data_IF_369412085319
#
_entry.id   IF_369412085319
#
_cell.length_a   1.000
_cell.length_b   1.000
_cell.length_c   1.000
_cell.angle_alpha   90.00
_cell.angle_beta   90.00
_cell.angle_gamma   90.00
#
_symmetry.space_group_name_H-M   'P 1'
#
loop_
_entity.id
_entity.type
_entity.pdbx_description
1 polymer ?
#
# COMPACT_ATOMS: atom_id res chain seq x y z
N UNK A 1 33.10 16.28 -29.02
CA UNK A 1 31.56 15.37 -29.31
C UNK A 1 32.02 13.98 -28.42
N UNK A 2 32.51 12.85 -28.36
CA UNK A 2 32.53 11.77 -28.17
C UNK A 2 32.44 11.77 -26.83
N UNK A 3 33.44 12.51 -25.86
CA UNK A 3 33.51 13.16 -24.36
C UNK A 3 32.09 13.86 -24.14
N UNK A 4 31.59 14.77 -24.71
CA UNK A 4 30.29 15.13 -24.47
C UNK A 4 28.98 13.86 -24.45
N UNK A 5 29.04 13.37 -25.24
CA UNK A 5 28.02 12.08 -26.10
C UNK A 5 28.28 11.36 -24.28
N UNK A 6 29.79 11.15 -24.02
CA UNK A 6 29.72 9.80 -22.91
C UNK A 6 29.59 10.70 -21.63
N UNK A 7 29.53 11.42 -21.68
CA UNK A 7 28.92 12.32 -20.03
C UNK A 7 27.11 12.53 -19.92
N UNK A 8 26.73 13.03 -21.32
CA UNK A 8 25.52 12.88 -21.36
C UNK A 8 24.82 11.55 -21.14
N UNK A 9 25.24 10.05 -21.62
CA UNK A 9 25.13 9.11 -21.54
C UNK A 9 25.43 8.67 -19.88
N UNK A 10 26.30 8.87 -19.31
CA UNK A 10 26.77 8.55 -17.85
C UNK A 10 25.72 9.40 -16.80
N UNK A 11 25.45 10.68 -17.44
CA UNK A 11 24.51 11.50 -16.27
C UNK A 11 22.76 10.44 -16.81
N UNK A 12 22.42 10.16 -17.62
CA UNK A 12 20.97 9.26 -18.11
C UNK A 12 21.15 7.92 -17.57
N UNK A 13 22.49 7.22 -17.48
CA UNK A 13 22.39 5.67 -16.42
C UNK A 13 22.21 6.28 -14.69
N UNK A 14 22.62 7.50 -14.13
CA UNK A 14 22.20 7.46 -13.02
C UNK A 14 20.92 7.21 -12.12
N UNK A 15 20.82 6.82 -10.72
CA UNK A 15 19.20 6.91 -10.83
C UNK A 15 19.07 7.72 -10.45
N UNK A 16 18.05 8.71 -10.50
CA UNK A 16 17.36 9.50 -10.48
C UNK A 16 16.49 9.65 -8.84
N UNK A 17 17.75 9.79 -7.62
CA UNK A 17 17.73 9.50 -6.54
C UNK A 17 16.29 10.70 -5.96
N UNK A 18 16.37 11.83 -6.41
CA UNK A 18 15.32 12.77 -5.97
C UNK A 18 13.40 12.69 -6.67
N UNK A 19 13.68 12.20 -7.46
CA UNK A 19 12.33 11.38 -7.94
C UNK A 19 12.01 10.16 -7.11
N UNK A 20 12.77 9.41 -7.31
CA UNK A 20 12.41 7.99 -6.44
C UNK A 20 12.24 7.97 -4.71
N UNK A 21 12.79 8.96 -4.14
CA UNK A 21 12.62 9.41 -2.86
C UNK A 21 11.52 10.00 -2.57
N UNK A 22 11.03 10.97 -3.75
CA UNK A 22 9.96 11.53 -3.30
C UNK A 22 8.72 11.25 -3.99
N UNK A 23 8.52 10.20 -4.79
CA UNK A 23 7.68 9.04 -5.17
C UNK A 23 7.23 7.82 -3.86
N UNK A 24 8.36 7.67 -3.57
CA UNK A 24 8.07 6.60 -2.39
C UNK A 24 7.89 7.64 -0.89
N UNK A 25 8.13 8.75 -0.70
CA UNK A 25 7.17 9.39 -0.01
C UNK A 25 6.01 9.83 0.22
N UNK A 26 5.62 10.38 -1.38
CA UNK A 26 4.28 10.62 -2.48
C UNK A 26 2.83 8.66 -1.42
N UNK A 27 4.17 7.67 -2.24
CA UNK A 27 3.49 6.39 -1.66
C UNK A 27 3.21 6.18 0.29
N UNK A 28 4.70 6.31 0.75
CA UNK A 28 3.98 6.54 2.47
C UNK A 28 3.33 7.34 2.62
N UNK A 29 2.65 8.72 2.68
CA UNK A 29 1.56 9.34 2.63
C UNK A 29 -0.15 8.94 1.61
N UNK A 30 0.10 8.38 0.68
CA UNK A 30 -1.09 8.07 0.25
C UNK A 30 -1.39 6.42 1.11
N UNK A 31 -0.76 5.87 1.11
CA UNK A 31 -0.88 4.20 2.12
C UNK A 31 -0.85 5.03 3.63
N UNK A 32 -0.33 5.91 4.15
CA UNK A 32 -1.24 5.99 5.36
C UNK A 32 -2.61 6.71 5.56
N UNK A 33 -2.91 7.10 4.58
CA UNK A 33 -4.40 7.72 4.46
C UNK A 33 -5.12 6.66 3.78
N UNK A 34 -4.48 5.44 3.19
CA UNK A 34 -5.53 4.12 2.86
C UNK A 34 -5.56 3.42 4.23
N UNK A 35 -4.79 3.22 5.01
CA UNK A 35 -4.70 2.32 6.09
C UNK A 35 -5.49 3.16 7.42
N UNK A 36 -5.50 4.50 7.44
CA UNK A 36 -6.01 5.01 8.02
C UNK A 36 -7.64 4.49 8.19
N UNK A 37 -8.17 4.65 7.49
CA UNK A 37 -9.67 4.47 6.61
C UNK A 37 -10.24 3.22 8.08
N UNK A 38 -9.68 1.46 7.78
CA UNK A 38 -10.05 0.45 8.40
C UNK A 38 -9.75 0.80 9.98
N UNK A 39 -8.56 1.78 10.16
CA UNK A 39 -8.16 1.81 11.45
C UNK A 39 -9.79 2.62 12.04
N UNK A 40 -10.05 3.58 11.80
CA UNK A 40 -11.27 4.37 12.05
C UNK A 40 -12.60 3.06 12.29
N UNK A 41 -12.85 2.40 11.91
CA UNK A 41 -13.91 1.55 11.60
C UNK A 41 -14.76 1.26 12.84
N UNK A 42 -14.00 0.97 13.93
CA UNK A 42 -14.80 1.05 15.60
C UNK A 42 -15.56 2.31 15.46
N UNK A 43 -14.94 2.97 15.33
CA UNK A 43 -15.61 4.57 15.63
C UNK A 43 -16.72 4.87 14.40
N UNK A 44 -16.67 4.76 13.48
CA UNK A 44 -17.52 4.68 12.23
C UNK A 44 -18.78 3.78 12.82
N UNK A 45 -18.14 2.36 13.20
CA UNK A 45 -19.44 1.53 13.72
C UNK A 45 -19.88 2.46 14.86
N UNK A 46 -19.73 2.91 15.91
CA UNK A 46 -20.21 3.40 16.83
C UNK A 46 -21.42 4.10 16.22
N UNK A 47 -20.60 5.63 15.84
CA UNK A 47 -21.29 6.52 15.29
C UNK A 47 -22.36 6.57 14.38
N UNK A 48 -22.27 5.73 13.60
CA UNK A 48 -23.47 5.28 12.59
C UNK A 48 -24.13 3.97 12.84
N UNK A 49 -23.89 3.48 14.57
CA UNK A 49 -24.80 2.17 14.42
C UNK A 49 -24.10 1.13 13.67
N UNK A 50 -23.59 1.13 12.94
CA UNK A 50 -23.07 -0.04 12.07
C UNK A 50 -23.33 -1.52 12.33
N UNK A 51 -23.97 -1.77 12.05
CA UNK A 51 -23.21 -3.85 11.50
C UNK A 51 -22.26 -4.55 11.33
N UNK A 52 -21.14 -5.94 12.04
CA UNK A 52 -20.12 -5.74 11.14
C UNK A 52 -20.09 -6.04 9.85
N UNK A 53 -21.44 -6.85 9.65
CA UNK A 53 -21.78 -7.18 7.81
C UNK A 53 -21.31 -6.12 6.92
N UNK A 54 -21.96 -4.71 7.99
CA UNK A 54 -21.90 -3.19 6.80
C UNK A 54 -19.96 -2.67 7.03
N UNK A 55 -19.36 -2.84 8.20
CA UNK A 55 -17.95 -2.81 8.29
C UNK A 55 -17.29 -3.77 6.91
N UNK A 56 -17.58 -4.70 6.71
CA UNK A 56 -17.29 -6.06 5.82
C UNK A 56 -17.82 -5.27 4.76
N UNK A 57 -18.73 -4.73 4.15
CA UNK A 57 -18.93 -3.91 3.04
C UNK A 57 -18.19 -2.79 2.95
N UNK A 58 -17.61 -2.10 3.33
CA UNK A 58 -17.07 -0.72 3.47
C UNK A 58 -15.62 -1.15 2.99
N UNK A 59 -15.51 -2.63 3.68
CA UNK A 59 -13.67 -3.24 3.72
C UNK A 59 -14.01 -3.69 2.10
N UNK A 60 -14.94 -4.31 1.68
CA UNK A 60 -15.08 -5.06 0.41
C UNK A 60 -15.38 -4.00 -0.92
N UNK A 61 -16.06 -2.90 -0.90
CA UNK A 61 -16.10 -2.13 -1.61
C UNK A 61 -14.36 -1.09 -1.73
N UNK A 62 -14.17 -0.85 -0.80
CA UNK A 62 -12.46 -0.27 -0.72
C UNK A 62 -11.61 -1.01 -1.69
N UNK A 63 -11.76 -2.50 -1.14
CA UNK A 63 -10.46 -3.50 -1.30
C UNK A 63 -10.95 -3.63 -3.29
N UNK A 64 -12.23 -3.67 -3.46
CA UNK A 64 -12.97 -3.68 -5.22
C UNK A 64 -11.98 -2.60 -5.93
N UNK A 65 -12.61 -1.38 -5.75
CA UNK A 65 -12.44 -0.14 -6.30
C UNK A 65 -10.46 0.09 -6.01
N UNK A 66 -10.34 -0.05 -4.80
CA UNK A 66 -8.78 0.11 -5.04
C UNK A 66 -8.07 -1.19 -5.81
N UNK A 67 -7.87 -2.77 -5.78
CA UNK A 67 -7.45 -3.61 -6.61
C UNK A 67 -7.92 -4.31 -7.46
N UNK A 68 -9.16 -4.55 -7.95
CA UNK A 68 -10.02 -4.84 -9.11
C UNK A 68 -9.49 -3.88 -10.07
N UNK A 69 -9.98 -2.65 -9.64
CA UNK A 69 -9.56 -1.60 -10.94
C UNK A 69 -8.49 -1.50 -11.68
N UNK A 70 -7.19 -1.52 -10.43
CA UNK A 70 -5.98 -1.62 -10.82
C UNK A 70 -5.41 -1.71 -12.08
N UNK A 71 -5.82 -3.37 -12.41
CA UNK A 71 -4.89 -3.74 -13.65
C UNK A 71 -5.91 -3.02 -14.96
N UNK A 72 -7.00 -2.82 -14.87
CA UNK A 72 -7.69 -1.86 -16.34
C UNK A 72 -6.88 -0.05 -16.44
N UNK A 73 -6.51 0.55 -15.10
CA UNK A 73 -6.27 1.40 -15.01
C UNK A 73 -4.60 1.48 -15.24
N UNK A 74 -3.98 0.30 -15.33
CA UNK A 74 -2.56 -0.15 -15.76
C UNK A 74 -2.97 -0.23 -16.87
N UNK A 75 -3.82 -0.61 -17.73
CA UNK A 75 -3.50 -1.52 -19.44
C UNK A 75 -4.21 0.34 -20.23
N UNK A 76 -4.79 1.11 -19.30
CA UNK A 76 -5.05 2.38 -19.88
C UNK A 76 -4.04 2.94 -19.96
N UNK A 77 -3.51 3.26 -18.27
CA UNK A 77 -2.02 3.97 -18.76
C UNK A 77 -1.09 3.53 -19.87
N UNK A 78 -0.83 2.58 -19.90
CA UNK A 78 0.57 1.77 -21.12
C UNK A 78 0.15 2.35 -22.30
N UNK A 79 -1.18 2.78 -22.43
CA UNK A 79 -2.18 2.88 -23.45
C UNK A 79 -2.01 4.90 -23.85
N UNK A 80 -2.53 5.15 -22.82
CA UNK A 80 -2.48 6.44 -23.20
C UNK A 80 -1.84 7.13 -21.46
N UNK A 81 -0.27 7.88 -22.29
CA UNK A 81 0.92 7.96 -21.32
C UNK A 81 0.40 9.65 -20.99
N UNK A 82 -0.10 10.47 -19.99
CA UNK A 82 -0.78 11.54 -19.50
C UNK A 82 0.06 11.85 -18.31
N UNK A 83 0.56 12.97 -17.88
CA UNK A 83 1.00 13.31 -16.73
C UNK A 83 0.21 13.34 -16.18
N UNK A 84 -1.69 14.16 -16.49
CA UNK A 84 -2.35 14.15 -15.24
C UNK A 84 -3.03 13.29 -14.65
N UNK A 85 -2.49 11.58 -15.01
CA UNK A 85 -3.13 10.54 -14.24
C UNK A 85 -2.76 10.65 -12.92
N UNK A 86 -1.28 10.80 -12.41
CA UNK A 86 -0.88 10.95 -10.91
C UNK A 86 -1.75 11.68 -10.16
N UNK A 87 -1.70 13.31 -10.63
CA UNK A 87 -2.59 14.25 -10.04
C UNK A 87 -3.86 14.04 -9.70
N UNK A 88 -4.47 13.26 -10.61
CA UNK A 88 -5.99 12.93 -11.00
C UNK A 88 -6.29 12.17 -9.58
N UNK A 89 -5.34 10.80 -9.11
CA UNK A 89 -5.58 10.11 -8.71
C UNK A 89 -5.74 11.11 -6.78
N UNK A 90 -4.83 11.65 -6.57
CA UNK A 90 -5.20 12.77 -5.76
C UNK A 90 -6.07 13.14 -5.52
N UNK A 91 -6.57 13.39 -6.71
CA UNK A 91 -8.16 14.75 -6.56
C UNK A 91 -9.20 13.37 -6.05
N UNK A 92 -9.26 12.22 -6.66
CA UNK A 92 -9.93 11.21 -6.17
C UNK A 92 -10.21 10.79 -4.77
N UNK A 93 -9.26 10.89 -4.26
CA UNK A 93 -8.64 10.19 -2.68
C UNK A 93 -8.83 11.81 -1.73
N UNK A 94 -8.80 12.78 -2.47
CA UNK A 94 -9.25 14.25 -1.77
C UNK A 94 -10.71 14.47 -1.52
N UNK A 95 -11.48 14.09 -2.79
CA UNK A 95 -12.70 14.10 -2.49
C UNK A 95 -13.35 13.20 -1.63
N UNK A 96 -13.08 11.81 -1.82
CA UNK A 96 -13.23 10.37 -0.77
C UNK A 96 -13.20 11.14 0.38
N UNK A 97 -11.41 11.62 0.71
CA UNK A 97 -11.32 12.49 2.22
C UNK A 97 -12.69 13.23 2.66
N UNK A 98 -12.54 14.30 2.09
CA UNK A 98 -13.60 15.35 2.41
C UNK A 98 -15.22 14.91 2.21
N UNK A 99 -15.50 13.64 1.34
CA UNK A 99 -16.94 13.53 2.01
C UNK A 99 -16.94 12.85 2.87
N UNK A 100 -15.91 11.58 3.22
CA UNK A 100 -15.72 10.69 4.23
C UNK A 100 -16.22 12.03 5.57
N UNK A 101 -15.41 12.85 5.78
CA UNK A 101 -15.30 13.88 7.22
C UNK A 101 -16.78 14.27 7.36
N UNK A 102 -17.56 14.49 5.97
CA UNK A 102 -19.10 15.13 6.21
C UNK A 102 -20.10 13.96 6.01
N UNK A 103 -19.61 12.69 5.96
CA UNK A 103 -21.01 11.73 6.00
C UNK A 103 -21.79 11.85 7.41
N UNK A 104 -22.98 11.69 6.74
CA UNK A 104 -24.06 11.54 7.39
C UNK A 104 -24.95 9.92 7.38
N UNK A 105 -24.50 9.74 6.53
CA UNK A 105 -25.13 8.32 6.36
C UNK A 105 -23.82 7.15 5.59
N UNK A 106 -24.52 5.76 6.11
CA UNK A 106 -24.18 4.64 5.37
C UNK A 106 -23.40 4.88 3.67
N UNK A 107 -24.26 5.44 2.97
CA UNK A 107 -23.86 5.41 1.66
C UNK A 107 -23.34 6.40 1.00
N UNK A 108 -23.29 7.42 2.13
CA UNK A 108 -22.22 8.65 2.24
C UNK A 108 -20.59 8.01 2.48
N UNK A 109 -20.78 6.99 3.02
CA UNK A 109 -19.18 6.55 3.79
C UNK A 109 -19.03 5.57 2.40
N UNK A 110 -19.71 4.96 1.48
CA UNK A 110 -19.51 3.61 0.60
C UNK A 110 -19.08 4.29 -0.37
N UNK A 111 -19.60 5.49 -0.79
CA UNK A 111 -19.60 6.66 -1.79
C UNK A 111 -17.67 7.28 -1.60
N UNK A 112 -17.82 7.58 -0.62
CA UNK A 112 -16.64 8.31 -0.63
C UNK A 112 -15.50 7.12 -0.29
N UNK A 113 -15.43 5.93 -0.14
CA UNK A 113 -14.85 4.94 0.19
C UNK A 113 -14.38 4.42 -1.14
N UNK A 114 -15.41 4.67 -2.14
CA UNK A 114 -14.80 4.02 -3.41
C UNK A 114 -14.72 4.93 -4.44
N UNK A 115 -14.31 6.50 -4.32
CA UNK A 115 -13.83 7.60 -4.59
C UNK A 115 -12.07 7.46 -4.30
N UNK A 116 -11.86 7.02 -2.68
CA UNK A 116 -10.66 6.37 -2.39
C UNK A 116 -9.54 5.86 -3.09
N UNK A 117 -10.76 4.36 -2.89
CA UNK A 117 -10.25 3.43 -3.51
C UNK A 117 -9.94 3.66 -5.23
N UNK A 118 -10.79 3.80 -6.00
CA UNK A 118 -10.22 5.16 -7.13
C UNK A 118 -9.09 5.71 -7.48
N UNK A 119 -8.75 6.52 -6.17
CA UNK A 119 -7.66 7.87 -5.89
C UNK A 119 -6.27 6.30 -6.15
N UNK A 120 -6.32 5.48 -5.01
CA UNK A 120 -5.30 4.50 -4.58
C UNK A 120 -4.98 3.53 -6.06
N UNK A 121 -6.20 3.02 -6.62
CA UNK A 121 -6.03 2.34 -8.12
C UNK A 121 -5.71 3.07 -9.26
N UNK A 122 -5.57 4.42 -9.02
CA UNK A 122 -4.48 4.86 -10.13
C UNK A 122 -3.24 5.18 -9.76
N UNK A 123 -2.81 5.26 -8.21
CA UNK A 123 -1.52 5.64 -8.11
C UNK A 123 -0.64 4.78 -7.99
N UNK A 124 -0.78 3.79 -7.41
CA UNK A 124 0.12 2.49 -7.17
C UNK A 124 0.41 1.92 -9.00
N UNK A 125 -0.21 1.72 -9.82
CA UNK A 125 0.67 1.22 -10.87
C UNK A 125 1.79 2.04 -11.87
N UNK A 126 0.95 3.35 -11.40
CA UNK A 126 1.87 4.83 -12.05
C UNK A 126 3.20 5.11 -11.46
N UNK A 127 2.81 4.98 -10.08
CA UNK A 127 4.06 5.67 -9.02
C UNK A 127 5.15 4.39 -9.18
N UNK A 128 5.01 3.27 -8.80
CA UNK A 128 5.62 1.71 -9.67
C UNK A 128 6.43 2.12 -10.58
N UNK A 129 5.80 2.87 -12.11
CA UNK A 129 6.33 2.88 -13.44
C UNK A 129 7.50 4.13 -13.05
N UNK A 130 6.64 5.30 -12.30
CA UNK A 130 7.72 6.46 -12.15
C UNK A 130 9.44 5.96 -11.37
N UNK A 131 8.70 4.75 -10.43
CA UNK A 131 10.42 4.51 -9.48
C UNK A 131 10.87 3.58 -10.34
N UNK A 132 10.16 2.93 -11.08
CA UNK A 132 11.33 2.07 -12.00
C UNK A 132 11.71 2.70 -13.09
N UNK A 133 11.36 3.94 -13.20
CA UNK A 133 12.15 4.96 -14.62
C UNK A 133 13.24 6.19 -13.90
N UNK A 134 12.82 5.78 -12.55
CA UNK A 134 14.23 7.04 -11.51
C UNK A 134 15.09 6.01 -10.97
N UNK A 135 15.31 4.27 -11.48
CA UNK A 135 15.92 3.42 -10.83
C UNK A 135 17.46 3.50 -11.84
N UNK A 136 17.84 4.45 -12.82
CA UNK A 136 19.00 4.52 -13.55
C UNK A 136 19.46 2.80 -13.45
N UNK A 137 18.37 1.54 -13.94
CA UNK A 137 18.83 0.66 -14.11
C UNK A 137 18.84 -0.12 -12.75
N UNK A 138 18.74 0.24 -11.77
CA UNK A 138 18.93 -0.68 -10.39
C UNK A 138 17.14 -0.94 -9.77
N UNK A 139 16.66 -1.45 -11.16
CA UNK A 139 14.95 -2.06 -10.93
C UNK A 139 14.78 -2.42 -9.66
N UNK A 140 15.21 -3.47 -9.26
CA UNK A 140 15.11 -4.25 -7.89
C UNK A 140 15.38 -3.03 -6.41
N UNK A 141 15.73 -2.06 -6.53
CA UNK A 141 16.66 -1.16 -5.38
C UNK A 141 15.48 -0.26 -5.52
N UNK A 142 15.26 0.37 -6.95
CA UNK A 142 14.07 1.49 -6.85
C UNK A 142 12.76 0.94 -6.32
N UNK A 143 12.40 -0.11 -6.81
CA UNK A 143 11.16 -1.16 -6.25
C UNK A 143 11.28 -1.19 -4.72
N UNK A 144 11.96 -1.83 -4.18
CA UNK A 144 12.14 -1.74 -2.66
C UNK A 144 12.25 -0.35 -1.88
N UNK A 145 12.52 0.88 -2.06
CA UNK A 145 12.44 2.02 -1.40
C UNK A 145 11.27 2.38 -1.60
N UNK A 146 10.66 2.44 -3.25
CA UNK A 146 8.98 2.49 -3.32
C UNK A 146 8.03 1.89 -2.35
N UNK A 147 8.46 0.87 -2.08
CA UNK A 147 7.57 -0.55 -1.44
C UNK A 147 8.09 -0.16 0.08
N UNK A 148 8.84 0.34 0.70
CA UNK A 148 9.46 0.69 2.07
C UNK A 148 8.67 1.93 2.42
N UNK A 149 8.31 2.75 1.65
CA UNK A 149 7.32 4.16 1.73
C UNK A 149 6.09 3.43 1.67
N UNK A 150 5.53 2.70 1.24
CA UNK A 150 4.26 2.04 1.04
C UNK A 150 3.80 1.51 2.45
N UNK A 151 4.60 0.00 2.59
CA UNK A 151 4.53 -0.30 3.93
C UNK A 151 4.78 0.16 5.07
N UNK A 152 5.70 1.71 5.33
CA UNK A 152 5.49 2.26 6.31
C UNK A 152 4.27 3.36 6.30
N UNK A 153 3.89 3.95 5.34
CA UNK A 153 2.41 4.04 5.55
C UNK A 153 1.90 3.77 5.69
N UNK A 154 1.69 2.32 5.75
CA UNK A 154 0.47 1.74 5.44
C UNK A 154 0.29 1.48 7.78
N UNK A 155 1.64 1.15 7.82
CA UNK A 155 2.00 1.01 9.52
C UNK A 155 1.16 2.08 10.17
N UNK A 156 2.17 3.41 9.45
CA UNK A 156 1.49 5.02 10.33
C UNK A 156 0.09 5.38 10.61
N UNK A 157 -0.72 4.38 9.40
CA UNK A 157 -2.30 4.76 9.16
C UNK A 157 -3.08 5.28 10.89
N UNK A 158 -3.11 4.00 11.49
CA UNK A 158 -3.73 3.94 12.79
C UNK A 158 -3.10 4.11 13.97
N UNK A 159 -1.60 4.79 13.22
CA UNK A 159 -1.22 5.87 14.77
C UNK A 159 -1.89 7.01 14.02
N UNK A 160 -1.84 7.79 13.39
CA UNK A 160 -2.24 8.94 13.29
C UNK A 160 -4.10 8.71 13.15
N UNK A 161 -4.59 7.65 12.91
CA UNK A 161 -6.00 7.55 13.35
C UNK A 161 -5.99 7.85 14.97
N UNK A 162 -5.52 7.14 15.77
CA UNK A 162 -4.89 7.33 17.06
C UNK A 162 -4.65 9.03 17.97
N UNK A 163 -3.68 9.50 17.35
CA UNK A 163 -3.62 10.94 16.95
C UNK A 163 -4.36 11.64 16.76
N UNK A 164 -5.20 11.63 16.01
CA UNK A 164 -5.69 12.89 14.82
C UNK A 164 -7.07 12.70 14.92
N UNK A 165 -7.43 11.19 14.45
CA UNK A 165 -8.97 11.15 14.38
C UNK A 165 -9.75 11.10 14.56
N UNK A 166 -9.21 10.25 16.01
CA UNK A 166 -10.22 9.74 17.42
C UNK A 166 -10.18 10.78 18.37
N UNK A 167 -9.20 11.82 18.66
CA UNK A 167 -9.72 12.79 19.38
C UNK A 167 -10.46 13.45 19.16
N UNK A 168 -10.24 14.02 17.90
CA UNK A 168 -11.33 14.82 17.12
C UNK A 168 -12.77 14.26 16.67
N UNK A 169 -12.90 13.17 16.49
CA UNK A 169 -13.82 12.31 15.45
C UNK A 169 -13.83 12.60 14.33
N UNK A 170 -14.79 12.33 13.62
CA UNK A 170 -14.66 12.03 12.12
C UNK A 170 -14.19 13.38 11.47
N UNK A 171 -14.20 14.51 11.95
CA UNK A 171 -13.87 15.72 11.17
C UNK A 171 -12.92 15.96 11.03
N UNK A 172 -11.64 14.86 11.90
CA UNK A 172 -10.63 14.91 11.97
C UNK A 172 -9.96 14.24 10.73
N UNK A 173 -10.68 13.49 10.12
CA UNK A 173 -10.50 12.77 8.74
C UNK A 173 -9.60 14.10 7.60
N UNK A 174 -10.77 15.43 8.04
CA UNK A 174 -10.44 16.35 6.84
C UNK A 174 -8.87 16.78 6.56
N UNK A 175 -8.38 17.18 7.76
CA UNK A 175 -6.94 17.19 8.45
C UNK A 175 -5.91 16.23 6.84
N UNK A 176 -6.22 15.41 6.84
CA UNK A 176 -5.83 14.41 5.51
C UNK A 176 -6.08 15.24 4.08
N UNK A 177 -7.31 15.37 3.85
CA UNK A 177 -7.63 16.36 2.35
C UNK A 177 -6.40 17.47 1.89
N UNK A 178 -5.55 18.33 3.08
CA UNK A 178 -4.10 18.99 2.90
C UNK A 178 -3.32 18.27 2.57
N UNK A 179 -3.06 16.61 2.71
CA UNK A 179 -1.85 16.36 2.85
C UNK A 179 -2.50 15.52 0.89
N UNK A 180 -3.44 14.95 0.73
CA UNK A 180 -4.29 15.02 -0.75
C UNK A 180 -3.61 16.22 -1.92
N UNK A 181 -3.96 17.18 -1.13
CA UNK A 181 -3.58 18.33 -1.91
C UNK A 181 -2.35 18.58 -1.97
N UNK A 182 -1.55 18.70 -1.53
CA UNK A 182 0.38 18.67 -1.64
C UNK A 182 0.76 17.68 -1.83
N UNK A 183 0.39 16.29 -1.96
CA UNK A 183 0.81 15.51 -2.77
C UNK A 183 0.27 15.50 -4.23
N UNK A 184 -0.96 15.64 -4.68
CA UNK A 184 -1.43 16.38 -5.93
C UNK A 184 -0.63 17.43 -6.74
N UNK A 185 -0.07 18.35 -5.99
CA UNK A 185 1.05 19.41 -6.26
C UNK A 185 1.70 18.65 -7.27
N UNK A 186 2.36 17.96 -5.89
CA UNK A 186 4.01 16.92 -6.01
C UNK A 186 3.77 16.30 -7.19
N UNK A 187 3.02 15.49 -7.68
CA UNK A 187 2.46 14.74 -8.46
C UNK A 187 2.66 14.82 -10.10
N UNK A 188 2.07 16.59 -10.28
CA UNK A 188 2.34 17.25 -11.18
C UNK A 188 3.79 17.29 -11.77
N UNK A 189 4.62 17.57 -10.95
CA UNK A 189 5.58 17.51 -11.31
C UNK A 189 6.46 16.48 -11.67
N UNK A 190 6.23 15.36 -10.65
CA UNK A 190 6.17 14.10 -11.28
C UNK A 190 6.17 13.49 -12.37
N UNK A 191 4.45 13.92 -12.53
CA UNK A 191 3.65 13.29 -13.88
C UNK A 191 4.49 13.52 -15.10
N UNK A 192 4.68 15.06 -14.86
CA UNK A 192 5.61 16.08 -16.22
C UNK A 192 6.88 15.11 -16.27
N UNK A 193 7.53 14.90 -15.25
CA UNK A 193 8.94 14.17 -15.39
C UNK A 193 9.14 12.89 -16.13
N UNK A 194 7.54 12.50 -15.44
CA UNK A 194 7.19 10.45 -16.16
C UNK A 194 7.56 10.48 -17.49
N UNK A 195 6.44 11.35 -17.97
CA UNK A 195 6.03 11.77 -19.51
C UNK A 195 7.36 12.12 -20.18
N UNK A 196 7.86 12.88 -20.02
CA UNK A 196 9.86 13.35 -20.58
C UNK A 196 10.31 12.18 -20.84
N UNK A 197 10.54 11.21 -19.71
CA UNK A 197 10.57 9.94 -19.67
C UNK A 197 10.35 8.76 -20.59
N UNK A 198 9.26 8.74 -20.75
CA UNK A 198 8.89 7.78 -21.35
C UNK A 198 9.29 7.66 -22.81
N UNK A 199 9.39 9.03 -23.29
CA UNK A 199 9.87 9.54 -24.52
C UNK A 199 11.28 8.86 -24.79
N UNK A 200 12.14 8.48 -24.01
CA UNK A 200 13.89 8.71 -23.98
C UNK A 200 13.67 6.81 -24.23
N UNK A 201 12.69 6.29 -22.80
CA UNK A 201 12.89 4.52 -22.59
C UNK A 201 12.25 4.14 -24.11
N UNK A 202 10.88 4.44 -24.99
CA UNK A 202 10.49 3.95 -26.15
C UNK A 202 11.65 4.35 -27.17
N UNK A 203 12.35 5.02 -27.26
CA UNK A 203 13.81 4.72 -28.41
C UNK A 203 14.69 3.93 -28.11
N UNK A 204 15.28 3.22 -26.56
CA UNK A 204 16.00 2.39 -26.83
C UNK A 204 15.14 0.52 -26.26
N UNK A 205 13.88 0.56 -26.07
CA UNK A 205 13.43 -0.96 -25.62
C UNK A 205 13.20 -1.77 -26.22
N UNK A 206 13.30 -0.70 -27.97
CA UNK A 206 13.39 -1.80 -29.52
C UNK A 206 14.83 -2.34 -29.49
N UNK A 207 15.21 -2.36 -28.61
CA UNK A 207 16.71 -3.32 -28.77
C UNK A 207 17.50 -4.43 -28.06
N UNK A 208 16.18 -4.92 -26.66
CA UNK A 208 16.71 -5.69 -25.92
C UNK A 208 15.55 -6.98 -25.35
N UNK A 209 15.44 -7.57 -26.25
CA UNK A 209 14.54 -9.10 -26.06
C UNK A 209 15.75 -9.93 -26.71
N UNK A 210 16.53 -10.69 -25.80
CA UNK A 210 16.86 -11.26 -25.53
C UNK A 210 16.70 -12.59 -24.24
N UNK A 211 16.60 -13.66 -24.92
CA UNK A 211 16.65 -15.08 -24.55
C UNK A 211 15.63 -15.11 -23.03
N UNK A 212 14.46 -15.40 -23.13
CA UNK A 212 13.57 -15.92 -21.55
C UNK A 212 13.44 -17.41 -22.17
N UNK A 213 13.81 -18.03 -21.48
CA UNK A 213 13.34 -19.55 -21.05
C UNK A 213 12.13 -19.99 -21.54
N UNK A 214 11.86 -20.46 -22.61
CA UNK A 214 10.75 -20.63 -23.31
C UNK A 214 9.99 -21.56 -22.10
N UNK A 215 9.12 -21.00 -21.64
CA UNK A 215 8.04 -22.50 -20.52
C UNK A 215 6.34 -22.54 -21.50
N UNK A 216 6.14 -23.31 -21.19
CA UNK A 216 5.07 -24.28 -21.76
C UNK A 216 3.80 -23.41 -21.54
N UNK A 217 2.65 -23.23 -22.02
CA UNK A 217 1.56 -21.95 -21.22
C UNK A 217 1.50 -22.91 -20.19
N UNK A 218 1.23 -24.19 -19.98
CA UNK A 218 0.36 -24.70 -18.88
C UNK A 218 1.49 -24.48 -17.74
N UNK A 219 2.85 -24.77 -18.09
CA UNK A 219 3.56 -24.34 -16.63
C UNK A 219 3.82 -23.12 -16.43
N UNK A 220 3.23 -22.10 -16.74
CA UNK A 220 3.02 -20.79 -16.95
C UNK A 220 1.93 -20.39 -15.81
N UNK A 221 0.70 -21.06 -16.52
CA UNK A 221 -0.33 -21.18 -15.98
C UNK A 221 -0.36 -21.41 -14.44
N UNK A 222 0.52 -22.73 -14.46
CA UNK A 222 0.39 -23.67 -13.00
C UNK A 222 1.84 -22.65 -11.94
N UNK A 223 2.03 -21.65 -12.57
CA UNK A 223 3.37 -21.13 -11.26
C UNK A 223 2.54 -19.59 -11.10
N UNK A 224 1.31 -19.42 -12.07
CA UNK A 224 0.79 -17.80 -11.66
C UNK A 224 0.12 -18.37 -10.99
N UNK A 225 -0.78 -19.41 -10.81
CA UNK A 225 -1.75 -19.97 -10.35
C UNK A 225 -1.25 -20.71 -8.48
N UNK A 226 -0.15 -20.65 -8.43
CA UNK A 226 0.59 -21.35 -6.95
C UNK A 226 0.86 -20.05 -6.44
N UNK A 227 1.27 -18.84 -7.13
CA UNK A 227 1.54 -17.68 -6.77
C UNK A 227 0.13 -16.58 -5.81
N UNK A 228 -0.85 -16.57 -7.35
CA UNK A 228 -1.92 -16.32 -6.65
C UNK A 228 -2.17 -16.82 -5.29
N UNK A 229 -2.44 -18.10 -5.41
CA UNK A 229 -2.88 -18.85 -3.91
C UNK A 229 -2.04 -18.20 -2.63
N UNK A 230 -0.57 -18.26 -2.68
CA UNK A 230 0.43 -17.73 -1.73
C UNK A 230 0.03 -16.31 -1.70
N UNK A 231 -0.30 -15.62 -2.29
CA UNK A 231 -0.45 -13.76 -1.83
C UNK A 231 -1.65 -13.69 -1.85
N UNK A 232 -2.87 -14.72 -2.16
CA UNK A 232 -4.44 -14.24 -1.33
C UNK A 232 -4.47 -14.76 -0.20
N UNK A 233 -3.87 -15.89 0.09
CA UNK A 233 -3.49 -16.52 1.83
C UNK A 233 -2.81 -15.65 2.74
N UNK A 234 -1.72 -15.05 2.28
CA UNK A 234 -1.10 -14.09 2.86
C UNK A 234 -2.24 -12.55 3.02
N UNK A 235 -2.35 -12.03 1.70
CA UNK A 235 -3.53 -10.91 2.12
C UNK A 235 -4.87 -10.96 3.10
N UNK A 236 -5.36 -12.30 3.04
CA UNK A 236 -6.49 -12.44 3.22
C UNK A 236 -6.57 -12.27 4.95
N UNK A 237 -5.41 -12.63 5.12
CA UNK A 237 -5.19 -12.66 6.80
C UNK A 237 -5.04 -11.67 7.23
N UNK A 238 -3.57 -10.64 6.54
CA UNK A 238 -3.48 -9.23 6.86
C UNK A 238 -4.49 -8.47 6.65
N UNK A 239 -5.42 -8.52 5.82
CA UNK A 239 -7.05 -7.51 5.60
C UNK A 239 -7.80 -8.00 6.76
N UNK A 240 -7.50 -9.24 6.89
CA UNK A 240 -8.66 -9.66 8.47
C UNK A 240 -7.98 -9.22 9.92
N UNK A 241 -6.56 -9.17 9.52
CA UNK A 241 -6.01 -8.29 11.12
C UNK A 241 -6.35 -6.81 11.07
N UNK A 242 -6.01 -6.34 9.76
CA UNK A 242 -6.12 -4.59 9.83
C UNK A 242 -7.55 -3.99 9.78
N UNK A 243 -8.51 -5.23 9.42
CA UNK A 243 -10.45 -4.07 9.78
C UNK A 243 -10.78 -5.17 10.80
N UNK A 244 -10.48 -5.59 11.33
CA UNK A 244 -11.04 -6.81 12.58
C UNK A 244 -9.97 -6.52 13.56
N UNK A 245 -9.11 -6.59 14.14
CA UNK A 245 -8.15 -6.86 15.03
C UNK A 245 -8.66 -5.70 16.33
N UNK A 246 -9.00 -4.87 15.91
CA UNK A 246 -9.09 -3.58 16.88
C UNK A 246 -10.23 -4.17 17.39
N UNK A 247 -11.40 -4.83 16.68
CA UNK A 247 -12.61 -5.29 17.60
C UNK A 247 -12.55 -5.60 18.58
N UNK A 248 -11.41 -6.95 18.18
CA UNK A 248 -11.45 -8.23 19.24
C UNK A 248 -10.98 -7.74 20.29
N UNK A 249 -9.61 -6.53 20.06
CA UNK A 249 -8.88 -6.16 21.16
C UNK A 249 -9.99 -5.25 22.36
N UNK A 250 -11.06 -5.34 21.96
CA UNK A 250 -12.03 -3.60 22.68
C UNK A 250 -13.07 -4.90 23.11
N UNK A 251 -13.16 -5.93 22.24
CA UNK A 251 -14.40 -6.48 22.82
C UNK A 251 -13.91 -7.79 23.84
N UNK A 252 -12.52 -8.05 23.47
CA UNK A 252 -12.15 -8.74 24.59
C UNK A 252 -11.24 -8.45 25.69
N UNK A 253 -11.36 -7.27 25.86
CA UNK A 253 -10.05 -6.59 26.71
C UNK A 253 -10.65 -5.11 27.57
N UNK A 254 -11.70 -4.76 26.63
CA UNK A 254 -12.33 -3.57 27.09
C UNK A 254 -11.54 -2.05 26.81
N UNK A 255 -10.32 -2.35 26.14
CA UNK A 255 -9.79 -1.48 25.90
C UNK A 255 -10.29 -0.27 24.84
N UNK A 256 -9.22 0.89 24.82
CA UNK A 256 -10.37 2.14 24.23
C UNK A 256 -9.85 2.03 22.62
N UNK A 257 -10.93 2.34 21.93
CA UNK A 257 -10.62 2.58 20.66
C UNK A 257 -8.51 2.77 20.40
N UNK A 258 -8.50 4.26 20.79
CA UNK A 258 -7.40 4.92 20.83
C UNK A 258 -5.93 3.65 20.89
N UNK A 259 -6.39 2.98 22.18
CA UNK A 259 -5.48 2.15 22.50
C UNK A 259 -5.10 0.63 22.01
N UNK A 260 -6.50 -0.03 21.27
CA UNK A 260 -6.61 -0.51 20.20
C UNK A 260 -5.98 -0.43 19.04
N UNK A 261 -5.51 0.93 18.02
CA UNK A 261 -5.23 1.50 16.99
C UNK A 261 -3.67 1.77 17.36
N UNK A 262 -3.18 2.01 18.43
CA UNK A 262 -1.52 1.46 18.92
C UNK A 262 -1.25 0.63 18.88
N UNK A 263 -1.72 -0.50 19.35
CA UNK A 263 -2.30 -1.98 19.16
C UNK A 263 -1.64 -2.49 17.68
N UNK A 264 -2.79 -2.15 16.78
CA UNK A 264 -2.44 -2.16 15.26
C UNK A 264 -1.36 -1.85 14.92
N UNK A 265 -0.97 -0.96 14.98
CA UNK A 265 0.70 -0.16 14.65
C UNK A 265 1.77 -0.67 14.82
N UNK A 266 1.46 -1.44 16.04
CA UNK A 266 2.78 -2.65 16.66
C UNK A 266 2.44 -3.50 15.74
N UNK A 267 1.50 -4.18 15.23
CA UNK A 267 1.89 -4.98 14.76
C UNK A 267 2.01 -4.82 13.02
N UNK A 268 1.35 -3.85 12.51
CA UNK A 268 1.99 -3.43 11.29
C UNK A 268 3.28 -2.64 10.96
N UNK A 269 3.94 -2.15 11.97
CA UNK A 269 5.75 -1.24 12.32
C UNK A 269 6.12 -2.99 12.03
N UNK A 270 5.59 -4.19 12.79
CA UNK A 270 6.74 -5.50 12.55
C UNK A 270 6.25 -5.84 11.50
N UNK A 271 5.68 -5.78 10.83
CA UNK A 271 5.11 -6.39 9.65
C UNK A 271 6.56 -5.49 8.59
N UNK A 272 6.56 -4.28 8.56
CA UNK A 272 7.33 -3.38 8.30
C UNK A 272 8.71 -3.97 8.13
N UNK A 273 9.47 -4.04 9.72
CA UNK A 273 10.54 -4.54 10.25
C UNK A 273 10.93 -6.35 8.93
N UNK A 274 9.92 -6.77 9.36
CA UNK A 274 9.71 -8.63 9.54
C UNK A 274 9.85 -8.32 7.60
N UNK A 275 9.54 -7.68 6.58
CA UNK A 275 9.96 -7.40 4.83
C UNK A 275 10.82 -6.78 4.95
N UNK A 276 11.89 -6.47 5.22
CA UNK A 276 13.08 -5.61 5.26
C UNK A 276 14.18 -6.35 5.93
N UNK A 277 13.78 -7.38 7.04
CA UNK A 277 14.30 -8.47 7.61
C UNK A 277 14.50 -9.64 6.55
N UNK A 278 13.58 -9.97 6.00
CA UNK A 278 13.38 -10.87 5.38
C UNK A 278 13.75 -10.48 3.75
N UNK A 279 13.98 -9.59 2.88
CA UNK A 279 14.48 -9.32 2.04
C UNK A 279 16.29 -9.27 2.23
N UNK A 280 16.40 -8.80 3.31
CA UNK A 280 17.92 -9.18 3.57
C UNK A 280 18.03 -10.63 3.87
N UNK A 281 17.40 -11.46 4.64
CA UNK A 281 17.91 -13.11 4.73
C UNK A 281 17.39 -13.87 3.41
N UNK A 282 16.43 -13.12 2.65
CA UNK A 282 16.09 -14.13 1.38
C UNK A 282 16.94 -14.12 -0.10
N UNK A 283 17.94 -12.96 0.19
CA UNK A 283 19.05 -12.44 -0.94
C UNK A 283 20.67 -13.02 -0.29
N UNK A 284 20.66 -13.51 0.77
CA UNK A 284 21.85 -14.07 1.33
C UNK A 284 21.31 -16.10 1.82
N UNK A 285 20.24 -16.11 2.21
CA UNK A 285 19.99 -17.43 2.38
C UNK A 285 18.86 -18.04 1.16
N UNK A 286 18.34 -17.43 0.66
CA UNK A 286 17.50 -18.16 -0.64
C UNK A 286 15.74 -17.55 0.06
N UNK A 287 15.46 -17.21 -1.17
CA UNK A 287 13.91 -16.50 -0.87
C UNK A 287 12.59 -17.74 -0.72
N UNK A 288 13.34 -18.90 -1.11
CA UNK A 288 12.20 -20.07 -0.72
C UNK A 288 12.36 -20.42 0.72
N UNK A 289 13.30 -19.62 1.66
CA UNK A 289 13.21 -20.14 3.33
C UNK A 289 12.25 -19.02 3.92
N UNK A 290 12.62 -17.91 3.72
CA UNK A 290 11.65 -16.64 3.43
C UNK A 290 9.98 -16.89 3.43
N UNK A 291 9.74 -17.40 2.34
CA UNK A 291 8.61 -17.56 1.62
C UNK A 291 8.09 -19.07 2.69
N UNK A 292 8.27 -19.69 3.15
CA UNK A 292 8.38 -20.85 3.47
C UNK A 292 8.02 -20.65 5.32
N UNK A 293 8.92 -19.70 5.72
CA UNK A 293 9.17 -18.85 7.25
C UNK A 293 7.95 -18.28 7.66
N UNK A 294 8.01 -17.39 6.38
CA UNK A 294 6.31 -16.25 6.53
C UNK A 294 5.02 -16.94 6.66
N UNK A 295 5.01 -18.40 5.74
CA UNK A 295 3.92 -18.72 6.31
C UNK A 295 3.44 -19.55 7.33
N UNK A 296 4.79 -20.73 7.46
CA UNK A 296 4.15 -21.55 8.27
C UNK A 296 4.60 -21.05 9.69
N UNK A 297 5.59 -19.83 9.64
CA UNK A 297 6.72 -19.68 10.92
C UNK A 297 5.50 -18.62 11.66
N UNK A 298 4.26 -18.11 11.12
CA UNK A 298 3.41 -17.42 11.43
C UNK A 298 2.55 -18.14 12.19
N UNK A 299 1.81 -19.03 11.45
CA UNK A 299 0.57 -20.05 11.72
C UNK A 299 0.69 -20.30 13.24
N UNK A 300 1.43 -21.11 14.06
CA UNK A 300 1.38 -21.08 15.13
C UNK A 300 0.73 -20.13 15.80
N UNK A 301 1.67 -19.09 16.20
CA UNK A 301 1.46 -18.07 16.72
C UNK A 301 -0.58 -17.07 16.31
N UNK A 302 -0.81 -17.11 15.32
CA UNK A 302 -2.39 -16.83 14.63
C UNK A 302 -3.15 -17.62 15.40
N UNK A 303 -2.83 -19.24 15.03
CA UNK A 303 -3.72 -19.72 16.33
C UNK A 303 -4.30 -19.88 17.80
N UNK A 304 -2.81 -18.93 18.25
CA UNK A 304 -2.57 -19.10 19.31
C UNK A 304 -2.98 -18.00 19.72
N UNK A 305 -3.54 -16.82 19.22
CA UNK A 305 -3.68 -15.38 19.12
C UNK A 305 -5.24 -15.04 20.07
N UNK A 306 -6.01 -16.06 19.34
CA UNK A 306 -7.47 -15.91 20.43
C UNK A 306 -7.42 -16.28 22.20
N UNK A 307 -6.62 -17.32 21.67
CA UNK A 307 -6.34 -17.93 23.36
C UNK A 307 -5.58 -17.13 24.11
N UNK A 308 -5.12 -15.99 23.97
CA UNK A 308 -3.98 -15.61 25.15
C UNK A 308 -4.78 -14.27 26.28
N UNK A 309 -4.83 -14.80 27.24
CA UNK A 309 -5.96 -14.22 28.31
C UNK A 309 -5.24 -12.36 28.94
N UNK A 310 -4.01 -12.15 28.22
CA UNK A 310 -3.20 -10.76 28.49
C UNK A 310 -3.16 -9.69 27.15
N UNK A 311 -3.64 -8.50 27.65
CA UNK A 311 -3.54 -7.63 26.44
C UNK A 311 -1.67 -7.34 26.03
N UNK A 312 -0.97 -7.79 27.04
CA UNK A 312 0.76 -8.00 26.41
C UNK A 312 1.45 -8.78 25.86
N UNK A 313 0.27 -10.26 26.09
CA UNK A 313 0.73 -11.09 25.37
C UNK A 313 0.13 -11.13 24.35
N UNK A 314 -0.87 -10.83 23.94
CA UNK A 314 -1.76 -10.60 22.45
C UNK A 314 -0.68 -9.53 21.35
N UNK A 315 -0.47 -8.25 22.32
CA UNK A 315 0.16 -7.48 21.46
C UNK A 315 1.91 -8.06 21.14
N UNK A 316 2.57 -9.10 22.15
CA UNK A 316 3.52 -9.43 21.61
C UNK A 316 3.31 -10.72 20.74
N UNK A 317 2.35 -11.20 20.45
CA UNK A 317 2.14 -12.33 19.48
C UNK A 317 1.66 -11.69 18.35
N UNK A 318 1.31 -10.69 18.10
CA UNK A 318 0.29 -9.94 17.36
C UNK A 318 2.17 -9.18 16.17
N UNK A 319 2.78 -8.51 17.18
CA UNK A 319 4.20 -8.36 17.03
C UNK A 319 4.70 -9.49 15.96
N UNK A 320 5.19 -10.75 16.91
CA UNK A 320 5.70 -12.18 16.50
C UNK A 320 4.87 -12.33 14.82
N UNK A 321 4.01 -12.32 14.82
CA UNK A 321 2.90 -12.70 13.59
C UNK A 321 3.20 -11.55 12.58
N UNK A 322 3.72 -10.43 12.53
CA UNK A 322 3.94 -8.98 12.41
C UNK A 322 5.02 -9.11 11.00
N UNK A 323 6.32 -9.39 12.06
CA UNK A 323 7.52 -10.13 11.76
C UNK A 323 7.84 -11.14 10.78
N UNK A 324 6.59 -12.14 10.56
CA UNK A 324 7.06 -13.04 9.77
C UNK A 324 5.92 -12.90 8.00
#
# INVERSE_FOLDING_TARGET
MELIKKTEESNEERTALGILLTISFCHLLDDTMHSMLPAIYPMLKSEFGLSFFQVGIITLVLQLTSSIIQPFVGLYADKHHGWWQLPVSMVFTLIGIFMLSYADSFLVILVSVSLFGLGSSIFHPQGSQVAQQASGGRNGLAQSIFQVGGNGGFAAGPLFAALIVIPVGLSGVRWFAFVALLLAVILIFIGKWHVKQLKVVRKRSRARWTTAKSYSRHQIYGFVFILFVLMFSKNFYTESMVSYFTFFLIEKFGVSIQTSQLCLFVFLAAEVVGTLLGGWIGDRYGRKYVIWFSIFGAAPFTIMLPYVGSLAGTIILSAVIGLS
#
